data_IF_735582529068
#
_entry.id   IF_735582529068
#
_cell.length_a   1.000
_cell.length_b   1.000
_cell.length_c   1.000
_cell.angle_alpha   90.00
_cell.angle_beta   90.00
_cell.angle_gamma   90.00
#
_symmetry.space_group_name_H-M   'P 1'
#
loop_
_entity.id
_entity.type
_entity.pdbx_description
1 polymer ?
#
# COMPACT_ATOMS: atom_id res chain seq x y z
N UNK A 1 11.80 11.55 9.74
CA UNK A 1 11.50 11.08 11.29
C UNK A 1 10.61 11.39 12.49
N UNK A 2 10.50 12.15 12.55
CA UNK A 2 9.51 12.60 13.51
C UNK A 2 7.76 12.48 13.18
N UNK A 3 7.47 12.01 11.32
CA UNK A 3 6.08 12.02 11.53
C UNK A 3 5.80 10.33 11.67
N UNK A 4 6.72 9.35 11.61
CA UNK A 4 6.27 7.96 11.56
C UNK A 4 6.47 7.86 12.86
N UNK A 5 6.44 8.87 14.31
CA UNK A 5 6.36 8.53 15.88
C UNK A 5 5.40 9.20 15.90
N UNK A 6 3.89 9.77 15.13
CA UNK A 6 2.75 10.52 15.24
C UNK A 6 1.87 9.17 14.69
N UNK A 7 1.81 8.27 13.78
CA UNK A 7 1.56 7.37 13.65
C UNK A 7 1.59 6.05 14.16
N UNK A 8 2.56 5.87 15.37
CA UNK A 8 2.52 4.95 16.68
C UNK A 8 1.67 5.60 17.92
N UNK A 9 1.18 6.77 17.40
CA UNK A 9 0.88 7.77 19.16
C UNK A 9 -0.83 7.50 18.81
N UNK A 10 -1.38 6.91 17.63
CA UNK A 10 -2.69 6.87 17.30
C UNK A 10 -3.37 6.05 18.44
N UNK A 11 -4.56 6.64 19.31
CA UNK A 11 -4.94 5.07 20.43
C UNK A 11 -5.40 3.90 19.74
N UNK A 12 -5.10 2.91 20.06
CA UNK A 12 -5.76 1.13 19.41
C UNK A 12 -7.57 1.11 20.04
N UNK A 13 -8.22 2.14 20.52
CA UNK A 13 -9.30 2.15 20.70
C UNK A 13 -9.88 1.84 19.01
N UNK A 14 -9.31 3.25 18.46
CA UNK A 14 -10.37 2.97 16.88
C UNK A 14 -9.88 1.65 15.90
N UNK A 15 -9.67 0.78 16.83
CA UNK A 15 -9.36 -1.24 16.20
C UNK A 15 -10.49 -1.57 16.75
N UNK A 16 -11.54 -0.89 18.17
CA UNK A 16 -11.87 -2.25 18.20
C UNK A 16 -13.12 -2.54 17.21
N UNK A 17 -13.22 -3.38 16.72
CA UNK A 17 -13.62 -4.59 15.63
C UNK A 17 -15.36 -4.42 16.33
N UNK A 18 -16.04 -4.53 15.49
CA UNK A 18 -17.52 -4.84 15.28
C UNK A 18 -17.40 -5.79 15.35
N UNK A 19 -17.98 -6.94 15.85
CA UNK A 19 -18.49 -8.47 15.75
C UNK A 19 -19.43 -8.43 15.15
N UNK A 20 -19.51 -9.47 13.90
CA UNK A 20 -20.41 -9.00 12.84
C UNK A 20 -20.68 -10.77 13.36
N UNK A 21 -21.69 -11.70 13.57
CA UNK A 21 -21.66 -13.00 13.90
C UNK A 21 -21.76 -13.47 12.30
N UNK A 22 -21.80 -14.79 12.55
CA UNK A 22 -22.30 -16.29 12.30
C UNK A 22 -23.35 -15.54 11.18
N UNK A 23 -23.08 -15.90 9.68
CA UNK A 23 -24.22 -16.43 9.40
C UNK A 23 -23.53 -17.88 8.23
N UNK A 24 -23.99 -18.81 8.85
CA UNK A 24 -24.04 -19.70 8.10
C UNK A 24 -24.55 -20.60 6.92
N UNK A 25 -23.58 -20.10 5.63
CA UNK A 25 -24.54 -20.54 4.07
C UNK A 25 -22.96 -21.20 3.47
N UNK A 26 -22.74 -22.33 4.59
CA UNK A 26 -21.50 -22.96 3.38
C UNK A 26 -22.50 -24.27 2.09
N UNK A 27 -22.11 -22.91 1.03
CA UNK A 27 -22.91 -23.79 -0.17
C UNK A 27 -21.63 -24.71 -0.82
N UNK A 28 -21.77 -25.46 -1.07
CA UNK A 28 -20.59 -26.09 -1.78
C UNK A 28 -20.17 -25.74 -3.01
N UNK A 29 -21.02 -24.77 -3.70
CA UNK A 29 -20.07 -23.67 -4.98
C UNK A 29 -18.80 -22.83 -4.03
N UNK A 30 -18.47 -22.65 -2.86
CA UNK A 30 -17.68 -22.12 -2.37
C UNK A 30 -16.04 -22.76 -2.75
N UNK A 31 -16.33 -24.02 -1.85
CA UNK A 31 -15.02 -25.20 -1.94
C UNK A 31 -14.72 -25.41 -3.42
N UNK A 32 -15.15 -25.07 -4.72
CA UNK A 32 -14.92 -25.15 -5.80
C UNK A 32 -14.19 -23.97 -6.01
N UNK A 33 -14.90 -22.56 -6.00
CA UNK A 33 -14.02 -21.64 -6.32
C UNK A 33 -13.26 -21.25 -5.02
N UNK A 34 -13.10 -21.75 -4.06
CA UNK A 34 -11.88 -21.86 -3.39
C UNK A 34 -10.54 -22.62 -3.79
N UNK A 35 -11.01 -23.73 -4.27
CA UNK A 35 -10.05 -24.66 -4.81
C UNK A 35 -9.28 -24.06 -6.17
N UNK A 36 -10.28 -23.00 -7.15
CA UNK A 36 -9.77 -22.41 -8.28
C UNK A 36 -9.53 -21.31 -7.92
N UNK A 37 -9.65 -20.59 -6.75
CA UNK A 37 -8.53 -19.29 -6.19
C UNK A 37 -7.50 -19.68 -5.90
N UNK A 38 -7.03 -21.12 -5.00
CA UNK A 38 -5.86 -21.76 -4.79
C UNK A 38 -5.29 -22.38 -5.22
N UNK A 39 -5.67 -22.68 -6.71
CA UNK A 39 -4.52 -23.13 -7.39
C UNK A 39 -4.66 -22.03 -8.43
N UNK A 40 -5.20 -20.85 -9.00
CA UNK A 40 -4.57 -20.33 -9.10
C UNK A 40 -4.02 -19.18 -8.65
N UNK A 41 -3.59 -19.08 -6.91
CA UNK A 41 -3.12 -19.05 -6.23
C UNK A 41 -1.73 -18.87 -6.47
N UNK A 42 -1.16 -17.64 -7.18
CA UNK A 42 0.03 -17.54 -7.26
C UNK A 42 1.00 -18.15 -8.20
N UNK A 43 0.92 -18.46 -9.49
CA UNK A 43 2.18 -17.95 -9.59
C UNK A 43 3.05 -16.83 -9.49
N UNK A 44 3.65 -16.95 -8.77
CA UNK A 44 4.70 -16.60 -8.83
C UNK A 44 5.68 -17.09 -9.37
N UNK A 45 5.61 -16.25 -10.49
CA UNK A 45 6.99 -17.32 -10.91
C UNK A 45 8.43 -16.86 -10.19
N UNK A 46 8.28 -17.92 -9.99
CA UNK A 46 9.96 -18.38 -8.90
C UNK A 46 10.64 -19.16 -9.82
N UNK A 47 10.94 -18.22 -10.76
CA UNK A 47 12.21 -18.24 -11.49
C UNK A 47 12.65 -17.14 -11.08
N UNK A 48 12.58 -16.13 -10.27
CA UNK A 48 13.56 -14.94 -9.28
C UNK A 48 14.79 -16.22 -9.59
N UNK A 49 15.43 -16.02 -9.83
CA UNK A 49 17.33 -16.26 -9.45
C UNK A 49 17.77 -15.48 -8.49
N UNK A 50 18.07 -16.12 -7.25
CA UNK A 50 17.86 -16.01 -6.11
C UNK A 50 19.20 -14.79 -5.94
N UNK A 51 19.11 -14.32 -6.37
CA UNK A 51 19.94 -12.98 -7.08
C UNK A 51 19.65 -11.87 -6.12
N UNK A 52 20.85 -11.43 -5.36
CA UNK A 52 20.81 -10.37 -4.40
C UNK A 52 19.42 -9.33 -4.97
N UNK A 53 19.51 -8.77 -5.71
CA UNK A 53 18.74 -8.03 -6.81
C UNK A 53 17.60 -8.37 -6.87
N UNK A 54 17.02 -9.82 -7.00
CA UNK A 54 15.65 -10.17 -7.13
C UNK A 54 15.04 -10.28 -5.83
N UNK A 55 15.87 -10.67 -4.30
CA UNK A 55 15.28 -10.73 -3.06
C UNK A 55 15.34 -9.51 -2.89
N UNK A 56 15.97 -8.08 -2.84
CA UNK A 56 15.71 -6.62 -2.70
C UNK A 56 14.35 -6.59 -3.01
N UNK A 57 14.03 -6.84 -4.62
CA UNK A 57 12.85 -6.31 -5.60
C UNK A 57 11.87 -7.39 -4.82
N UNK A 58 11.86 -8.04 -4.56
CA UNK A 58 10.67 -9.21 -3.55
C UNK A 58 10.10 -8.18 -2.44
N UNK A 59 11.24 -8.02 -1.81
CA UNK A 59 11.37 -7.89 -0.28
C UNK A 59 10.11 -6.36 -0.47
N UNK A 60 10.63 -5.12 -1.62
CA UNK A 60 10.31 -3.69 -2.24
C UNK A 60 8.68 -4.34 -2.25
N UNK A 61 8.68 -4.95 -3.16
CA UNK A 61 7.19 -5.78 -4.00
C UNK A 61 6.01 -5.94 -2.62
N UNK A 62 6.76 -6.68 -1.46
CA UNK A 62 5.91 -6.83 -0.62
C UNK A 62 5.92 -5.80 0.34
N UNK A 63 6.42 -4.97 0.26
CA UNK A 63 6.27 -3.99 1.40
C UNK A 63 5.19 -2.88 0.32
N UNK A 64 5.30 -3.06 -0.45
CA UNK A 64 4.52 -1.48 -1.19
C UNK A 64 2.97 -2.10 -1.48
N UNK A 65 3.20 -3.62 -1.44
CA UNK A 65 1.47 -4.01 -1.44
C UNK A 65 1.02 -4.16 0.28
N UNK A 66 1.91 -4.06 1.23
CA UNK A 66 0.99 -4.20 2.31
C UNK A 66 0.96 -3.10 2.34
N UNK A 67 1.58 -2.20 1.94
CA UNK A 67 1.36 -0.35 2.33
C UNK A 67 0.49 0.44 1.54
N UNK A 68 0.25 -0.75 0.33
CA UNK A 68 -1.54 -0.27 -0.35
C UNK A 68 -2.64 -0.82 0.53
N UNK A 69 -2.48 -2.08 1.35
CA UNK A 69 -3.18 -2.89 1.73
C UNK A 69 -3.62 -1.74 2.99
N UNK A 70 -2.64 -1.52 3.98
CA UNK A 70 -3.14 -0.51 5.03
C UNK A 70 -3.32 0.29 5.04
N UNK A 71 -3.05 1.79 3.45
CA UNK A 71 -4.03 2.53 3.11
C UNK A 71 -5.40 2.09 3.04
N UNK A 72 -5.52 0.81 2.27
CA UNK A 72 -7.27 1.07 1.86
C UNK A 72 -7.71 0.36 2.93
N UNK A 73 -7.07 0.58 4.46
CA UNK A 73 -7.73 -0.05 5.87
C UNK A 73 -7.90 1.14 6.78
N UNK A 74 -7.27 2.19 5.95
CA UNK A 74 -7.94 3.59 6.51
C UNK A 74 -8.90 4.81 6.29
N UNK A 75 -9.14 5.54 6.86
CA UNK A 75 -9.89 6.52 6.55
C UNK A 75 -9.13 8.03 6.48
N UNK A 76 -8.77 8.78 5.50
CA UNK A 76 -7.56 9.73 5.43
C UNK A 76 -8.32 11.41 5.92
N UNK A 77 -8.32 12.42 6.53
CA UNK A 77 -7.97 13.09 6.59
C UNK A 77 -7.17 14.60 5.29
N UNK A 78 -7.91 15.58 5.13
CA UNK A 78 -7.62 16.47 3.93
C UNK A 78 -5.99 16.70 4.22
N UNK A 79 -4.98 16.50 5.70
CA UNK A 79 -3.88 16.75 5.52
C UNK A 79 -3.23 15.44 5.79
N UNK A 80 -4.11 14.18 6.05
CA UNK A 80 -3.01 13.06 5.60
C UNK A 80 -2.99 12.28 4.75
N UNK A 81 -4.01 13.16 3.74
CA UNK A 81 -3.84 12.63 2.47
C UNK A 81 -2.55 13.66 1.93
N UNK A 82 -2.29 14.69 1.97
CA UNK A 82 -1.23 15.76 1.92
C UNK A 82 -0.06 14.70 2.06
N UNK A 83 0.39 14.45 3.43
CA UNK A 83 1.30 13.73 4.07
C UNK A 83 1.30 12.33 3.05
N UNK A 84 0.40 11.62 2.69
CA UNK A 84 0.92 9.98 2.07
C UNK A 84 0.98 10.74 0.65
N UNK A 85 0.88 12.09 0.22
CA UNK A 85 1.15 12.09 -1.25
C UNK A 85 2.84 12.61 -1.20
N UNK A 86 3.62 13.42 -0.10
CA UNK A 86 4.78 13.51 0.22
C UNK A 86 5.86 12.42 0.17
N UNK A 87 4.70 11.67 1.19
CA UNK A 87 5.20 10.32 1.31
C UNK A 87 5.82 9.44 0.12
N UNK A 88 4.66 9.44 -0.58
CA UNK A 88 4.92 8.62 -1.93
C UNK A 88 5.92 9.15 -3.23
N UNK A 89 6.29 10.11 -2.84
CA UNK A 89 7.04 11.14 -4.10
C UNK A 89 8.23 11.08 -3.49
N UNK A 90 8.50 11.02 -2.18
CA UNK A 90 9.84 10.84 -1.41
C UNK A 90 10.23 9.04 -1.69
N UNK A 91 9.20 8.07 -1.54
CA UNK A 91 9.35 7.08 -1.95
C UNK A 91 9.93 6.40 -3.16
N UNK A 92 9.16 6.89 -4.42
CA UNK A 92 9.91 7.30 -5.60
C UNK A 92 10.97 7.58 -5.45
N UNK A 93 11.56 8.80 -5.34
CA UNK A 93 12.81 8.65 -5.69
C UNK A 93 14.01 8.05 -4.78
N UNK A 94 13.54 7.00 -4.13
CA UNK A 94 14.59 6.01 -3.45
C UNK A 94 14.65 4.57 -3.72
N UNK A 95 13.16 4.23 -3.93
CA UNK A 95 12.80 2.88 -4.31
C UNK A 95 13.41 2.92 -5.60
N UNK A 96 13.19 3.29 -6.47
CA UNK A 96 14.18 3.10 -8.00
C UNK A 96 15.57 2.25 -8.28
N UNK A 97 15.88 2.58 -6.43
CA UNK A 97 17.63 1.99 -7.15
C UNK A 97 17.78 0.82 -6.44
N UNK A 98 16.50 0.01 -5.40
CA UNK A 98 16.25 -0.99 -5.69
C UNK A 98 15.89 -2.40 -6.43
N UNK A 99 14.86 -1.56 -7.65
CA UNK A 99 13.99 -2.30 -8.62
C UNK A 99 14.31 -2.17 -9.65
N UNK A 100 14.57 -3.39 -10.61
CA UNK A 100 14.86 -3.12 -11.89
C UNK A 100 13.93 -2.19 -12.81
N UNK A 101 12.36 -2.69 -12.64
CA UNK A 101 11.63 -2.18 -13.38
C UNK A 101 10.88 -1.17 -12.34
N UNK A 102 11.62 0.12 -12.43
CA UNK A 102 11.00 1.65 -11.97
C UNK A 102 9.49 1.48 -12.39
N UNK A 103 9.37 1.04 -13.83
CA UNK A 103 7.25 1.55 -13.81
C UNK A 103 6.50 0.57 -12.36
N UNK A 104 7.29 -0.23 -12.31
CA UNK A 104 6.16 -1.56 -10.97
C UNK A 104 6.61 0.21 -9.82
N UNK A 105 7.52 0.67 -9.29
CA UNK A 105 7.39 1.42 -8.13
C UNK A 105 6.44 2.38 -8.52
N UNK A 106 6.04 3.29 -9.77
CA UNK A 106 5.45 3.96 -10.15
C UNK A 106 3.99 3.95 -10.21
N UNK A 107 3.48 2.54 -10.42
CA UNK A 107 2.31 2.09 -10.45
C UNK A 107 1.91 1.20 -9.27
N UNK A 108 2.15 1.39 -7.98
CA UNK A 108 1.98 0.45 -7.45
C UNK A 108 2.02 2.04 -6.41
N UNK A 109 2.80 3.26 -5.97
CA UNK A 109 2.65 4.57 -5.29
C UNK A 109 1.62 4.74 -6.00
N UNK A 110 1.16 5.18 -7.19
CA UNK A 110 -0.01 5.89 -8.07
C UNK A 110 -1.46 4.99 -7.32
N UNK A 111 -1.19 3.65 -7.78
CA UNK A 111 -2.00 2.79 -6.84
C UNK A 111 -3.21 3.31 -5.12
N UNK A 112 -1.59 3.54 -4.14
CA UNK A 112 -1.62 3.89 -3.11
C UNK A 112 -2.34 5.22 -2.81
N UNK A 113 -1.77 6.00 -3.89
CA UNK A 113 -2.55 7.54 -3.38
C UNK A 113 -3.60 7.37 -3.69
N UNK A 114 -4.29 6.38 -5.56
CA UNK A 114 -5.65 6.69 -6.19
C UNK A 114 -6.40 6.07 -4.62
N UNK A 115 -5.84 5.31 -4.21
CA UNK A 115 -6.88 4.00 -3.32
C UNK A 115 -7.20 5.01 -1.65
N UNK A 116 -6.12 6.05 -1.48
CA UNK A 116 -6.10 7.13 -0.29
C UNK A 116 -6.88 8.17 -0.87
N UNK A 117 -6.94 8.49 -1.86
CA UNK A 117 -8.10 9.74 -2.47
C UNK A 117 -8.99 9.10 -2.21
N UNK A 118 -9.86 8.05 -3.17
CA UNK A 118 -10.62 7.39 -2.06
C UNK A 118 -11.71 6.95 -1.16
N UNK A 119 -10.12 7.24 0.04
CA UNK A 119 -10.94 6.90 1.05
C UNK A 119 -11.36 8.22 1.82
N UNK A 120 -10.51 9.55 1.00
CA UNK A 120 -10.87 10.70 2.17
C UNK A 120 -11.60 11.71 2.39
N UNK A 121 -12.43 11.79 3.55
CA UNK A 121 -13.13 12.67 3.64
C UNK A 121 -13.38 13.74 2.36
N UNK A 122 -12.77 14.67 2.73
CA UNK A 122 -12.28 15.46 1.65
C UNK A 122 -11.51 15.78 1.29
N UNK A 123 -11.20 15.35 -0.21
CA UNK A 123 -10.23 14.84 -1.28
C UNK A 123 -9.59 16.29 -1.51
N UNK A 124 -8.62 17.12 -0.71
CA UNK A 124 -7.81 17.80 -1.59
C UNK A 124 -6.70 17.74 -2.01
N UNK A 125 -6.30 17.65 -3.25
CA UNK A 125 -5.01 17.31 -3.66
C UNK A 125 -3.60 18.52 -3.56
N UNK A 126 -2.32 18.24 -3.29
CA UNK A 126 -1.59 18.91 -2.83
C UNK A 126 -0.93 19.66 -4.45
N UNK A 127 -0.95 20.73 -4.85
CA UNK A 127 -0.18 21.12 -6.03
C UNK A 127 0.80 20.21 -5.95
N UNK A 128 1.39 19.34 -7.24
CA UNK A 128 2.37 18.48 -7.33
C UNK A 128 3.78 19.27 -7.37
N UNK A 129 3.99 20.56 -7.78
CA UNK A 129 4.91 21.37 -7.37
C UNK A 129 5.17 21.70 -6.11
N UNK A 130 4.44 21.64 -5.17
CA UNK A 130 4.87 22.15 -3.50
C UNK A 130 5.83 20.30 -3.06
N UNK A 131 4.98 19.89 -3.60
CA UNK A 131 5.73 18.28 -3.11
C UNK A 131 6.87 17.85 -3.70
N UNK A 132 7.04 18.22 -5.10
CA UNK A 132 8.53 18.35 -5.82
C UNK A 132 9.40 19.04 -4.73
N UNK A 133 9.40 20.42 -4.97
CA UNK A 133 10.32 21.44 -3.50
C UNK A 133 10.27 20.89 -2.47
N UNK A 134 9.59 19.85 -1.95
CA UNK A 134 9.81 19.90 -0.58
C UNK A 134 11.02 18.74 -0.72
N UNK A 135 10.68 17.60 -1.02
CA UNK A 135 11.58 16.22 -1.79
C UNK A 135 12.76 16.75 -2.60
N UNK A 136 13.13 17.46 -3.04
CA UNK A 136 14.28 17.96 -3.56
C UNK A 136 15.00 18.75 -2.50
N UNK A 137 14.93 19.28 -1.46
CA UNK A 137 15.38 20.07 -0.11
C UNK A 137 16.17 19.13 1.01
N UNK A 138 15.76 18.07 0.91
CA UNK A 138 16.50 16.76 1.88
C UNK A 138 17.38 15.94 1.19
#
# INVERSE_FOLDING_TARGET
MQYVAALLQYPNWMFAGTNVGNGAYGTPAFNNTLGKLWNERVGNDIRADFTKISVTTGIVKICLKTFLEVVRLRTYSKFGLQQLQIDCHYLQLFLWRFVVDESLILNLLDKVVSSAVQRCVEPQLMEPTLVSLVCERE
#
